data_IF_654919207451
#
_entry.id   IF_654919207451
#
_cell.length_a   1.000
_cell.length_b   1.000
_cell.length_c   1.000
_cell.angle_alpha   90.00
_cell.angle_beta   90.00
_cell.angle_gamma   90.00
#
_symmetry.space_group_name_H-M   'P 1'
#
loop_
_entity.id
_entity.type
_entity.pdbx_description
1 polymer ?
#
# COMPACT_ATOMS: atom_id res chain seq x y z
N UNK A 1 -40.72 -37.66 2.57
CA UNK A 1 -39.35 -36.69 2.36
C UNK A 1 -39.47 -36.14 2.89
N UNK A 2 -38.70 -36.31 3.83
CA UNK A 2 -38.05 -35.32 4.93
C UNK A 2 -36.75 -34.45 4.28
N UNK A 3 -37.83 -32.97 4.35
CA UNK A 3 -36.99 -31.78 4.27
C UNK A 3 -36.57 -30.81 5.07
N UNK A 4 -35.27 -30.98 5.71
CA UNK A 4 -34.52 -29.94 6.48
C UNK A 4 -34.86 -29.13 6.73
N UNK A 5 -35.19 -28.20 8.02
CA UNK A 5 -35.28 -26.91 8.86
C UNK A 5 -34.23 -26.58 9.43
N UNK A 6 -32.77 -26.37 8.83
CA UNK A 6 -31.76 -25.88 9.72
C UNK A 6 -31.96 -24.55 9.56
N UNK A 7 -32.63 -23.89 10.80
CA UNK A 7 -32.63 -22.30 10.90
C UNK A 7 -31.53 -22.18 12.01
N UNK A 8 -30.08 -21.84 11.17
CA UNK A 8 -29.00 -21.54 11.79
C UNK A 8 -29.32 -19.93 12.96
N UNK A 9 -29.67 -20.16 13.74
CA UNK A 9 -29.58 -18.96 14.80
C UNK A 9 -28.37 -18.07 15.37
N UNK A 10 -27.83 -17.30 14.79
CA UNK A 10 -26.10 -16.51 14.99
C UNK A 10 -26.82 -15.59 16.31
N UNK A 11 -26.41 -16.09 17.39
CA UNK A 11 -26.71 -14.95 18.86
C UNK A 11 -25.24 -14.30 18.72
N UNK A 12 -25.32 -12.73 18.36
CA UNK A 12 -24.18 -11.57 18.29
C UNK A 12 -24.07 -11.42 19.81
N UNK A 13 -22.69 -11.75 20.27
CA UNK A 13 -22.16 -11.13 21.80
C UNK A 13 -22.29 -10.11 21.23
N UNK A 14 -22.30 -8.80 21.42
CA UNK A 14 -21.91 -7.00 21.36
C UNK A 14 -21.17 -7.08 23.60
N UNK A 15 -19.65 -6.77 23.16
CA UNK A 15 -19.21 -6.82 24.56
C UNK A 15 -19.20 -5.14 24.57
N UNK A 16 -19.91 -4.12 25.18
CA UNK A 16 -19.70 -3.12 25.52
C UNK A 16 -18.76 -2.60 26.15
N UNK A 17 -17.89 -1.29 26.10
CA UNK A 17 -17.47 -0.18 26.42
C UNK A 17 -16.56 -0.71 28.09
N UNK A 18 -15.33 -0.43 28.37
CA UNK A 18 -14.62 0.51 29.25
C UNK A 18 -15.52 1.16 30.07
N UNK A 19 -15.17 1.13 31.45
CA UNK A 19 -15.48 1.82 32.44
C UNK A 19 -14.02 2.35 32.90
N UNK A 20 -13.54 3.62 32.59
CA UNK A 20 -12.77 4.58 33.20
C UNK A 20 -12.87 4.75 35.04
N UNK A 21 -12.15 4.81 35.86
CA UNK A 21 -12.07 5.11 36.87
C UNK A 21 -10.38 5.02 37.14
N UNK A 22 -10.22 6.27 38.22
CA UNK A 22 -10.42 7.61 38.84
C UNK A 22 -9.84 8.49 39.80
N UNK A 23 -10.01 9.89 39.59
CA UNK A 23 -9.23 10.47 40.30
C UNK A 23 -8.20 10.60 41.27
N UNK A 24 -7.23 12.06 40.76
CA UNK A 24 -6.96 13.09 41.47
C UNK A 24 -5.82 12.56 43.11
N UNK A 25 -5.17 13.33 42.64
CA UNK A 25 -4.36 14.04 44.01
C UNK A 25 -3.12 15.36 43.77
N UNK A 26 -3.43 16.46 43.90
CA UNK A 26 -2.48 17.11 44.19
C UNK A 26 -1.13 16.87 44.76
N UNK A 27 0.07 17.61 45.05
CA UNK A 27 0.50 19.23 44.89
C UNK A 27 1.95 18.67 45.32
N UNK A 28 2.52 20.19 44.66
CA UNK A 28 3.89 21.02 45.40
C UNK A 28 4.88 20.12 45.61
N UNK A 29 6.34 20.92 44.75
CA UNK A 29 7.29 21.51 45.76
C UNK A 29 8.11 22.31 44.95
N UNK A 30 7.89 23.59 44.63
CA UNK A 30 8.97 24.38 44.11
C UNK A 30 10.10 24.28 44.34
N UNK A 31 11.39 24.79 43.93
CA UNK A 31 12.44 25.55 44.29
C UNK A 31 13.76 25.94 42.82
N UNK A 32 13.76 27.04 42.58
CA UNK A 32 14.86 27.29 41.83
C UNK A 32 16.44 26.65 41.80
N UNK A 33 16.49 27.01 40.76
CA UNK A 33 18.25 26.76 40.07
C UNK A 33 18.61 28.07 40.64
N UNK A 34 20.12 27.98 40.93
CA UNK A 34 21.24 28.59 40.30
C UNK A 34 22.09 28.60 39.61
N UNK A 35 22.61 29.68 38.94
CA UNK A 35 23.69 29.68 38.12
C UNK A 35 25.56 29.54 38.85
N UNK A 36 26.00 28.95 38.06
CA UNK A 36 27.99 28.79 37.50
C UNK A 36 28.34 28.16 37.36
N UNK A 37 28.86 28.70 36.07
CA UNK A 37 29.96 28.36 34.97
C UNK A 37 31.03 27.44 35.69
N UNK A 38 31.91 26.35 35.50
CA UNK A 38 33.46 26.58 34.38
C UNK A 38 33.47 25.53 33.50
N UNK A 39 34.05 26.09 32.60
CA UNK A 39 34.77 25.52 31.53
C UNK A 39 35.88 24.28 32.21
N UNK A 40 36.03 22.82 30.89
CA UNK A 40 37.49 22.77 30.67
C UNK A 40 37.67 21.41 29.85
N UNK A 41 37.96 20.98 28.67
CA UNK A 41 38.41 20.15 27.69
C UNK A 41 38.24 18.40 28.28
N UNK A 42 38.58 17.86 26.88
CA UNK A 42 38.53 16.29 27.49
C UNK A 42 39.92 15.94 27.54
N UNK A 43 39.87 15.01 28.12
CA UNK A 43 41.08 13.85 28.02
C UNK A 43 40.35 12.38 28.02
N UNK A 44 40.69 12.24 26.85
CA UNK A 44 40.47 10.27 26.59
C UNK A 44 41.16 9.75 27.73
N UNK A 45 40.40 9.10 28.16
CA UNK A 45 41.09 7.86 29.10
C UNK A 45 40.90 6.31 28.12
N UNK A 46 41.79 5.71 27.81
CA UNK A 46 41.64 4.50 26.87
C UNK A 46 41.42 3.49 28.13
N UNK A 47 40.73 2.63 28.38
CA UNK A 47 39.99 1.93 29.15
C UNK A 47 41.23 0.55 29.57
N UNK A 48 41.74 0.29 30.52
CA UNK A 48 42.47 -0.63 30.51
C UNK A 48 42.11 -2.19 31.29
N UNK A 49 41.43 -2.87 30.51
CA UNK A 49 40.70 -4.31 31.04
C UNK A 49 41.41 -4.82 32.34
N UNK A 50 41.22 -4.67 33.14
CA UNK A 50 41.51 -5.76 34.45
C UNK A 50 40.64 -7.19 34.08
N UNK A 51 40.83 -8.51 34.17
CA UNK A 51 40.40 -9.46 34.24
C UNK A 51 40.46 -9.81 35.76
N UNK A 52 39.74 -9.66 36.66
CA UNK A 52 39.25 -10.25 38.27
C UNK A 52 37.84 -10.90 38.16
N UNK A 53 37.93 -12.34 38.16
CA UNK A 53 36.96 -13.87 38.37
C UNK A 53 36.96 -13.42 39.75
N UNK A 54 35.83 -13.32 40.70
CA UNK A 54 34.97 -14.11 41.57
C UNK A 54 33.50 -13.76 41.24
N UNK A 55 32.76 -14.58 41.76
CA UNK A 55 31.12 -15.82 41.52
C UNK A 55 29.79 -14.79 42.04
N UNK A 56 28.79 -14.48 41.73
CA UNK A 56 27.88 -14.62 41.96
C UNK A 56 26.75 -13.19 41.91
N UNK A 57 25.93 -13.03 40.81
CA UNK A 57 24.52 -12.91 41.36
C UNK A 57 24.11 -12.19 40.07
N UNK A 58 23.35 -12.67 39.57
CA UNK A 58 22.31 -12.13 38.41
C UNK A 58 21.82 -10.96 37.88
N UNK A 59 22.24 -9.91 37.70
CA UNK A 59 21.53 -9.10 36.64
C UNK A 59 21.92 -8.10 35.61
N UNK A 60 22.40 -9.00 34.77
CA UNK A 60 23.26 -8.60 33.26
C UNK A 60 21.83 -8.32 32.68
N UNK A 61 21.64 -6.86 32.95
CA UNK A 61 20.40 -5.95 31.53
C UNK A 61 21.09 -6.27 30.59
N UNK A 62 20.66 -7.10 29.68
CA UNK A 62 20.89 -7.29 28.19
C UNK A 62 20.77 -6.34 27.22
N UNK A 63 21.45 -5.23 27.43
CA UNK A 63 21.39 -3.77 26.71
C UNK A 63 23.04 -3.78 25.31
N UNK A 64 23.91 -5.10 25.55
CA UNK A 64 24.37 -5.17 24.59
C UNK A 64 24.05 -5.72 22.97
N UNK A 65 23.04 -6.75 23.37
CA UNK A 65 22.84 -7.98 22.23
C UNK A 65 21.93 -7.06 21.11
N UNK A 66 21.01 -5.98 21.09
CA UNK A 66 20.26 -5.35 20.27
C UNK A 66 20.95 -4.16 19.21
N UNK A 67 22.00 -3.73 19.49
CA UNK A 67 22.47 -3.18 18.59
C UNK A 67 23.72 -4.33 17.63
N UNK A 68 23.89 -5.28 18.14
CA UNK A 68 24.73 -6.11 17.10
C UNK A 68 23.94 -6.79 16.16
N UNK A 69 22.70 -7.45 16.77
CA UNK A 69 21.68 -8.40 15.88
C UNK A 69 20.98 -7.34 15.23
N UNK A 70 20.71 -5.61 14.92
CA UNK A 70 20.78 -5.40 14.39
C UNK A 70 21.60 -4.78 13.43
N UNK A 71 22.65 -4.44 13.88
CA UNK A 71 24.27 -4.34 12.54
C UNK A 71 24.44 -5.98 11.84
N UNK A 72 24.06 -7.11 12.66
CA UNK A 72 24.24 -8.50 11.54
C UNK A 72 23.09 -8.58 10.84
N UNK A 73 21.81 -8.19 10.87
CA UNK A 73 20.82 -8.17 10.04
C UNK A 73 20.69 -7.24 8.88
N UNK A 74 21.27 -6.13 9.24
CA UNK A 74 21.48 -5.06 7.89
C UNK A 74 22.95 -5.79 7.29
N UNK A 75 23.59 -6.73 7.96
CA UNK A 75 24.46 -6.54 6.92
C UNK A 75 24.37 -8.07 5.84
N UNK A 76 23.50 -8.76 6.58
CA UNK A 76 22.72 -9.68 6.04
C UNK A 76 21.73 -9.76 4.82
N UNK A 77 21.28 -8.65 5.05
CA UNK A 77 20.27 -7.83 3.90
C UNK A 77 20.91 -7.33 2.63
N UNK A 78 22.16 -6.84 3.20
CA UNK A 78 23.40 -5.64 2.05
C UNK A 78 23.80 -6.98 1.69
N UNK A 79 24.08 -8.01 2.14
CA UNK A 79 24.89 -9.34 1.24
C UNK A 79 23.74 -9.91 0.30
N UNK A 80 22.72 -9.99 1.04
CA UNK A 80 21.34 -10.67 0.32
C UNK A 80 21.00 -9.57 -1.43
N UNK A 81 20.89 -8.57 -0.94
CA UNK A 81 20.61 -7.48 -2.06
C UNK A 81 22.28 -7.44 -3.52
N UNK A 82 22.89 -7.42 -2.70
CA UNK A 82 24.53 -7.88 -3.58
C UNK A 82 24.35 -8.72 -4.23
N UNK A 83 23.86 -10.23 -4.15
CA UNK A 83 23.43 -11.39 -4.64
C UNK A 83 22.52 -11.04 -5.43
N UNK A 84 21.70 -10.44 -5.24
CA UNK A 84 20.60 -10.11 -6.55
C UNK A 84 21.16 -9.55 -7.17
N UNK A 85 21.53 -8.22 -7.52
CA UNK A 85 22.22 -7.73 -8.37
C UNK A 85 22.98 -8.50 -9.16
N UNK A 86 24.07 -9.36 -8.48
CA UNK A 86 25.07 -9.59 -9.04
C UNK A 86 24.47 -11.01 -10.52
N UNK A 87 22.94 -11.56 -9.40
CA UNK A 87 22.44 -12.54 -10.85
C UNK A 87 21.50 -12.03 -11.26
N UNK A 88 21.36 -10.46 -11.45
CA UNK A 88 19.96 -9.78 -12.07
C UNK A 88 19.13 -10.45 -11.91
N UNK A 89 18.42 -10.54 -10.99
CA UNK A 89 16.89 -11.26 -10.41
C UNK A 89 15.64 -10.17 -11.17
N UNK A 90 14.84 -10.59 -11.24
CA UNK A 90 13.93 -9.67 -12.33
C UNK A 90 13.31 -9.25 -10.84
N UNK A 91 12.44 -8.06 -10.61
CA UNK A 91 11.30 -7.76 -9.59
C UNK A 91 11.02 -8.81 -8.94
N UNK A 92 10.16 -9.96 -9.93
CA UNK A 92 9.26 -11.39 -9.00
C UNK A 92 10.11 -11.83 -8.15
N UNK A 93 11.24 -12.14 -8.91
CA UNK A 93 11.78 -13.20 -8.11
C UNK A 93 12.62 -12.71 -6.94
N UNK A 94 13.15 -11.63 -6.46
CA UNK A 94 13.01 -10.44 -5.79
C UNK A 94 11.79 -10.57 -4.53
N UNK A 95 10.84 -10.25 -5.02
CA UNK A 95 9.64 -10.03 -4.20
C UNK A 95 9.26 -11.62 -3.57
N UNK A 96 9.79 -12.87 -4.18
CA UNK A 96 8.94 -13.89 -4.03
C UNK A 96 10.40 -14.50 -2.83
N UNK A 97 11.75 -14.17 -3.04
CA UNK A 97 12.75 -14.59 -2.29
C UNK A 97 12.84 -13.84 -0.87
N UNK A 98 12.01 -12.52 -0.99
CA UNK A 98 11.68 -11.49 0.49
C UNK A 98 10.55 -12.17 1.06
N UNK A 99 9.81 -12.97 0.47
CA UNK A 99 8.08 -13.50 0.84
C UNK A 99 7.86 -12.44 1.47
N UNK A 100 7.16 -11.22 0.39
CA UNK A 100 6.54 -9.63 0.69
C UNK A 100 5.11 -10.81 0.57
N UNK A 101 4.27 -11.01 1.01
CA UNK A 101 2.64 -10.37 1.60
C UNK A 101 2.62 -12.02 0.35
N UNK A 102 1.37 -13.08 1.35
CA UNK A 102 0.78 -14.06 0.20
C UNK A 102 -0.33 -13.61 -0.59
N UNK A 103 -0.79 -12.20 -0.21
CA UNK A 103 -1.72 -11.22 -1.38
C UNK A 103 -1.10 -9.57 -1.07
N UNK A 104 -1.91 -8.97 -2.18
CA UNK A 104 -1.53 -7.74 -2.37
C UNK A 104 -1.69 -6.93 -0.76
N UNK A 105 -2.95 -7.17 -0.49
CA UNK A 105 -2.82 -5.99 0.43
C UNK A 105 -1.64 -6.55 2.18
N UNK A 106 -1.93 -7.12 2.09
CA UNK A 106 -0.17 -8.20 2.99
C UNK A 106 0.93 -7.43 2.37
N UNK A 107 1.27 -7.24 1.36
CA UNK A 107 2.67 -6.53 0.29
C UNK A 107 2.02 -5.37 0.45
N UNK A 108 1.26 -4.75 0.78
CA UNK A 108 1.28 -2.87 0.27
C UNK A 108 1.50 -2.75 1.87
N UNK A 109 1.76 -3.61 3.17
CA UNK A 109 1.81 -3.21 4.51
C UNK A 109 3.07 -3.72 4.69
N UNK A 110 3.81 -4.50 4.21
CA UNK A 110 5.22 -4.87 4.02
C UNK A 110 6.31 -4.15 4.63
N UNK A 111 6.70 -4.41 5.76
CA UNK A 111 8.24 -3.27 5.69
C UNK A 111 9.70 -4.07 4.65
N UNK A 112 9.08 -5.41 4.11
CA UNK A 112 10.31 -5.44 3.36
C UNK A 112 9.93 -5.21 1.93
N UNK A 113 9.06 -4.27 1.08
CA UNK A 113 9.10 -3.33 0.30
C UNK A 113 9.97 -2.59 0.14
N UNK A 114 10.57 -1.68 0.93
CA UNK A 114 11.40 -0.88 1.16
C UNK A 114 12.74 -1.23 1.11
N UNK A 115 12.86 -2.69 1.04
CA UNK A 115 13.81 -3.69 0.64
C UNK A 115 13.98 -4.02 -1.07
N UNK A 116 12.62 -4.13 -1.66
CA UNK A 116 12.36 -4.54 -3.12
C UNK A 116 12.82 -2.98 -4.11
N UNK A 117 12.26 -1.76 -3.23
CA UNK A 117 12.35 -0.68 -3.90
C UNK A 117 14.05 0.08 -3.91
N UNK A 118 14.88 -0.44 -2.45
CA UNK A 118 15.84 -0.01 -2.55
C UNK A 118 16.94 -1.18 -3.70
N UNK A 119 15.79 -2.21 -4.18
CA UNK A 119 16.82 -3.21 -5.29
C UNK A 119 16.63 -2.36 -6.83
N UNK A 120 15.71 -2.28 -6.81
CA UNK A 120 14.93 -1.53 -7.66
C UNK A 120 15.93 -0.36 -8.26
N UNK A 121 15.57 0.62 -7.44
CA UNK A 121 16.26 1.85 -7.60
C UNK A 121 18.02 1.36 -8.19
N UNK A 122 18.65 0.61 -7.43
CA UNK A 122 19.77 0.03 -8.10
C UNK A 122 20.16 -0.38 -8.76
N UNK A 123 18.77 -1.48 -9.00
CA UNK A 123 19.22 -2.11 -10.28
C UNK A 123 19.51 -1.22 -11.36
N UNK A 124 17.79 -0.29 -11.66
CA UNK A 124 17.78 0.52 -12.74
C UNK A 124 18.76 1.28 -13.13
N UNK A 125 19.36 2.24 -11.88
CA UNK A 125 20.69 2.85 -12.00
C UNK A 125 21.81 2.46 -13.08
N UNK A 126 21.84 0.86 -12.56
CA UNK A 126 22.55 -0.02 -13.36
C UNK A 126 22.57 -0.73 -14.87
N UNK A 127 21.43 -0.58 -14.87
CA UNK A 127 20.50 -1.57 -16.34
C UNK A 127 19.90 -0.39 -16.79
N UNK A 128 20.13 1.01 -17.34
CA UNK A 128 18.91 2.05 -17.91
C UNK A 128 18.64 1.51 -19.20
N UNK A 129 18.86 0.52 -20.03
CA UNK A 129 18.45 0.03 -20.78
C UNK A 129 17.17 -1.27 -20.66
N UNK A 130 16.98 -1.47 -19.17
CA UNK A 130 16.19 -2.43 -18.58
C UNK A 130 16.00 -2.38 -17.24
N UNK A 131 14.76 -1.23 -17.25
CA UNK A 131 14.48 -1.27 -15.87
C UNK A 131 13.13 -2.36 -15.34
N UNK A 132 13.16 -2.21 -13.93
CA UNK A 132 12.30 -3.13 -13.52
C UNK A 132 11.78 -2.24 -12.73
N UNK A 133 9.92 -2.22 -13.19
CA UNK A 133 8.81 -1.14 -12.26
C UNK A 133 8.21 -2.09 -11.00
N UNK A 134 8.51 -1.59 -10.37
CA UNK A 134 7.23 -1.72 -8.87
C UNK A 134 6.04 -1.94 -9.28
N UNK A 135 5.22 -1.59 -9.86
CA UNK A 135 3.78 -1.34 -10.38
C UNK A 135 3.43 -3.08 -10.95
N UNK A 136 4.81 -2.95 -12.24
CA UNK A 136 4.71 -3.92 -12.93
C UNK A 136 5.14 -5.78 -12.13
N UNK A 137 6.01 -5.52 -11.35
CA UNK A 137 6.37 -6.46 -10.39
C UNK A 137 5.58 -6.84 -9.43
N UNK A 138 3.91 -5.96 -8.80
CA UNK A 138 3.29 -6.44 -8.34
C UNK A 138 1.94 -7.02 -9.37
N UNK A 139 1.86 -5.94 -10.24
CA UNK A 139 0.60 -6.53 -10.86
C UNK A 139 1.21 -8.21 -11.74
N UNK A 140 2.35 -8.57 -12.17
CA UNK A 140 2.77 -9.99 -12.17
C UNK A 140 2.39 -11.14 -11.34
N UNK A 141 2.92 -10.54 -10.41
CA UNK A 141 2.83 -11.49 -9.02
C UNK A 141 1.31 -11.60 -8.46
N UNK A 142 0.75 -10.57 -8.28
CA UNK A 142 -1.01 -10.70 -7.40
C UNK A 142 -2.33 -10.53 -8.68
N UNK A 143 -1.55 -10.21 -9.95
CA UNK A 143 -2.73 -9.86 -10.97
C UNK A 143 -2.92 -8.70 -10.76
N UNK A 144 -3.13 -7.60 -12.11
CA UNK A 144 -3.95 -6.42 -12.20
C UNK A 144 -4.92 -5.97 -11.98
N UNK A 145 -6.22 -6.80 -12.05
CA UNK A 145 -7.36 -6.82 -11.23
C UNK A 145 -7.27 -6.54 -9.40
N UNK A 146 -6.86 -7.76 -9.17
CA UNK A 146 -6.66 -7.95 -7.75
C UNK A 146 -5.61 -6.29 -7.08
N UNK A 147 -4.99 -6.30 -7.82
CA UNK A 147 -3.42 -5.08 -7.56
C UNK A 147 -4.67 -3.73 -7.87
N UNK A 148 -5.94 -3.72 -8.87
CA UNK A 148 -6.66 -2.40 -8.95
C UNK A 148 -7.30 -2.18 -7.66
N UNK A 149 -7.67 -3.72 -6.75
CA UNK A 149 -8.80 -3.39 -6.10
C UNK A 149 -8.26 -3.18 -5.00
N UNK A 150 -6.72 -3.66 -4.30
CA UNK A 150 -6.65 -3.36 -3.53
C UNK A 150 -5.99 -1.72 -3.02
N UNK A 151 -5.61 -1.27 -4.24
CA UNK A 151 -5.17 -0.40 -3.90
C UNK A 151 -6.43 0.91 -4.29
N UNK A 152 -7.54 0.76 -4.85
CA UNK A 152 -8.97 1.35 -4.28
C UNK A 152 -9.58 1.30 -3.26
N UNK A 153 -9.03 0.15 -2.60
CA UNK A 153 -9.64 0.18 -1.13
C UNK A 153 -8.95 0.73 -0.52
N UNK A 154 -7.40 0.95 -0.25
CA UNK A 154 -6.76 1.92 0.65
C UNK A 154 -7.29 3.14 0.12
N UNK A 155 -7.30 3.79 -0.50
CA UNK A 155 -8.07 5.14 -1.34
C UNK A 155 -9.34 5.63 -1.08
N UNK A 156 -10.00 4.68 -0.65
CA UNK A 156 -11.64 4.72 0.41
C UNK A 156 -11.12 4.98 1.61
N UNK A 157 -10.33 4.08 2.02
CA UNK A 157 -9.97 3.84 3.55
C UNK A 157 -9.55 4.81 4.02
N UNK A 158 -10.18 5.40 5.05
CA UNK A 158 -10.07 6.65 6.35
C UNK A 158 -8.79 5.98 7.23
N UNK A 159 -8.60 4.74 7.39
CA UNK A 159 -7.84 3.96 8.55
C UNK A 159 -6.85 3.56 7.95
N UNK A 160 -5.80 3.65 6.77
CA UNK A 160 -5.04 3.23 6.36
C UNK A 160 -3.87 4.38 7.02
N UNK A 161 -2.60 3.35 7.06
CA UNK A 161 -1.52 4.91 7.29
C UNK A 161 -0.91 5.42 6.78
N UNK A 162 -0.56 6.98 7.04
CA UNK A 162 -0.17 8.01 5.95
C UNK A 162 1.31 7.50 4.94
N UNK A 163 2.10 6.04 5.69
CA UNK A 163 2.97 5.51 4.93
C UNK A 163 2.41 4.97 3.62
N UNK A 164 1.31 4.05 4.09
CA UNK A 164 0.71 2.86 3.07
C UNK A 164 -0.21 4.04 1.61
N UNK A 165 -0.65 5.00 2.32
CA UNK A 165 -1.50 6.09 1.51
C UNK A 165 -0.73 6.59 0.34
N UNK A 166 0.87 7.14 1.03
CA UNK A 166 2.14 7.52 0.41
C UNK A 166 2.45 6.77 -0.66
N UNK A 167 2.46 5.53 -0.48
CA UNK A 167 2.89 4.03 -1.22
C UNK A 167 2.00 4.05 -2.64
N UNK A 168 0.43 4.10 -2.22
CA UNK A 168 -0.41 4.00 -3.31
C UNK A 168 -0.52 4.58 -4.10
N UNK A 169 -0.14 6.42 -3.65
CA UNK A 169 0.17 7.07 -4.39
C UNK A 169 1.00 7.56 -5.46
N UNK A 170 2.15 7.16 -5.11
CA UNK A 170 3.16 6.80 -5.67
C UNK A 170 3.06 6.05 -7.27
N UNK A 171 2.67 4.53 -6.60
CA UNK A 171 1.87 3.60 -7.26
C UNK A 171 1.04 3.63 -8.28
N UNK A 172 -0.09 4.71 -8.33
CA UNK A 172 -0.87 5.16 -8.97
C UNK A 172 -0.37 5.97 -9.99
N UNK A 173 0.82 6.73 -9.75
CA UNK A 173 1.32 7.69 -10.67
C UNK A 173 2.36 6.44 -11.80
N UNK A 174 3.09 5.82 -11.08
CA UNK A 174 3.99 4.90 -11.63
C UNK A 174 2.82 4.19 -12.23
N UNK A 175 1.47 3.54 -12.23
CA UNK A 175 0.58 3.01 -13.03
C UNK A 175 0.06 3.58 -13.93
N UNK A 176 -0.26 4.76 -14.25
CA UNK A 176 -0.58 5.53 -15.34
C UNK A 176 0.24 5.70 -16.55
N UNK A 177 1.84 6.10 -16.01
CA UNK A 177 2.56 5.78 -16.94
C UNK A 177 3.22 4.11 -17.19
N UNK A 178 3.02 3.49 -16.62
CA UNK A 178 3.45 2.32 -16.62
C UNK A 178 2.53 1.18 -18.03
N UNK A 179 1.07 2.12 -17.85
CA UNK A 179 -0.07 1.30 -19.10
C UNK A 179 -0.02 2.26 -20.21
N UNK A 180 0.54 3.58 -20.41
CA UNK A 180 0.60 4.43 -21.52
C UNK A 180 2.06 3.61 -22.08
N UNK A 181 3.21 3.50 -21.45
CA UNK A 181 4.29 2.95 -22.20
C UNK A 181 4.35 1.91 -22.78
N UNK A 182 3.00 0.45 -22.38
CA UNK A 182 2.78 -0.71 -22.64
C UNK A 182 2.51 -0.70 -23.41
N UNK A 183 1.68 0.51 -24.19
CA UNK A 183 0.47 0.97 -25.22
C UNK A 183 -0.21 0.06 -24.99
N UNK A 184 -1.05 0.81 -23.89
CA UNK A 184 -2.76 -0.04 -23.54
C UNK A 184 -3.19 0.83 -24.30
N UNK A 185 -4.32 0.22 -24.95
CA UNK A 185 -5.62 1.45 -24.85
C UNK A 185 -6.46 1.90 -23.73
N UNK A 186 -6.75 2.76 -23.87
CA UNK A 186 -7.88 3.25 -23.00
C UNK A 186 -8.83 1.97 -22.96
N UNK A 187 -9.26 1.09 -23.92
CA UNK A 187 -10.38 0.58 -23.43
C UNK A 187 -9.69 -0.91 -22.57
N UNK A 188 -8.54 -1.08 -22.55
CA UNK A 188 -7.56 -2.11 -22.35
C UNK A 188 -7.73 -1.72 -20.99
N UNK A 189 -7.51 -0.43 -20.41
CA UNK A 189 -7.58 0.02 -19.28
C UNK A 189 -8.68 0.00 -18.36
N UNK A 190 -10.34 0.22 -19.40
CA UNK A 190 -11.55 0.17 -18.54
C UNK A 190 -11.57 -1.28 -18.28
N UNK A 191 -11.34 -2.30 -19.73
CA UNK A 191 -11.97 -3.18 -19.18
C UNK A 191 -10.66 -4.25 -18.08
N UNK A 192 -9.81 -3.93 -17.56
CA UNK A 192 -9.05 -4.00 -16.85
C UNK A 192 -9.42 -3.80 -15.40
N UNK A 193 -9.68 -2.40 -14.93
CA UNK A 193 -10.34 -1.33 -13.91
C UNK A 193 -12.11 -2.02 -13.47
N UNK A 194 -13.12 -1.89 -14.87
CA UNK A 194 -14.10 -2.47 -14.70
C UNK A 194 -14.55 -4.02 -14.39
N UNK A 195 -12.92 -5.37 -14.46
CA UNK A 195 -12.51 -6.43 -14.06
C UNK A 195 -12.65 -6.56 -12.61
N UNK A 196 -11.81 -5.63 -11.89
CA UNK A 196 -11.72 -5.07 -10.72
C UNK A 196 -13.12 -4.93 -9.50
N UNK A 197 -14.00 -4.64 -10.03
CA UNK A 197 -15.35 -3.91 -9.54
C UNK A 197 -16.04 -4.18 -10.43
N UNK A 198 -17.21 -5.62 -10.07
CA UNK A 198 -18.01 -5.97 -11.15
C UNK A 198 -19.40 -4.70 -10.66
N UNK A 199 -20.52 -4.23 -11.55
CA UNK A 199 -21.48 -4.01 -11.51
C UNK A 199 -22.02 -2.24 -11.06
N UNK A 200 -22.63 -2.22 -10.26
CA UNK A 200 -22.89 -0.35 -10.32
C UNK A 200 -21.57 0.08 -9.21
N UNK A 201 -21.03 -0.90 -8.39
CA UNK A 201 -19.86 -0.18 -7.37
C UNK A 201 -19.14 0.67 -8.33
N UNK A 202 -18.91 -0.06 -9.19
CA UNK A 202 -17.69 1.03 -10.04
C UNK A 202 -17.69 2.25 -10.86
N UNK A 203 -18.75 2.76 -9.86
CA UNK A 203 -19.19 4.42 -10.25
C UNK A 203 -19.08 4.65 -8.96
N UNK A 204 -19.00 4.14 -8.16
CA UNK A 204 -18.33 4.89 -6.51
C UNK A 204 -17.20 4.42 -6.38
N UNK A 205 -16.51 3.72 -7.35
CA UNK A 205 -14.86 3.24 -6.90
C UNK A 205 -13.98 4.96 -7.59
N UNK A 206 -12.68 5.43 -6.71
CA UNK A 206 -11.61 5.42 -7.25
C UNK A 206 -11.78 5.25 -8.85
N UNK A 207 -11.75 3.94 -8.92
CA UNK A 207 -11.19 3.68 -10.20
C UNK A 207 -11.84 4.51 -11.69
N UNK A 208 -13.12 4.66 -11.20
CA UNK A 208 -13.82 5.11 -12.40
C UNK A 208 -13.33 6.98 -12.55
N UNK A 209 -12.58 7.63 -11.63
CA UNK A 209 -11.61 8.78 -11.21
C UNK A 209 -10.14 8.55 -12.36
N UNK A 210 -9.81 7.22 -11.81
CA UNK A 210 -8.48 6.68 -12.56
C UNK A 210 -8.60 6.36 -14.34
N UNK A 211 -9.71 5.88 -14.27
CA UNK A 211 -9.95 5.48 -16.14
C UNK A 211 -9.99 7.61 -16.77
N UNK A 212 -10.23 8.67 -16.32
CA UNK A 212 -10.33 9.41 -16.46
C UNK A 212 -9.21 10.32 -16.70
N UNK A 213 -8.27 10.34 -15.32
CA UNK A 213 -6.96 10.34 -15.34
C UNK A 213 -5.92 9.67 -16.23
N UNK A 214 -6.43 8.76 -16.94
CA UNK A 214 -5.35 7.39 -17.73
C UNK A 214 -6.08 8.24 -19.60
N UNK A 215 -7.58 8.35 -19.22
CA UNK A 215 -8.05 9.03 -20.68
C UNK A 215 -7.39 10.62 -21.15
N UNK A 216 -7.19 11.49 -20.06
CA UNK A 216 -6.46 12.91 -20.11
C UNK A 216 -5.07 12.41 -20.15
N UNK A 217 -4.07 11.43 -19.73
CA UNK A 217 -3.19 11.16 -19.84
C UNK A 217 -2.74 10.40 -21.15
N UNK A 218 -3.66 9.95 -21.87
CA UNK A 218 -3.57 8.97 -23.14
C UNK A 218 -3.53 10.33 -23.97
N UNK A 219 -4.48 11.24 -24.05
CA UNK A 219 -5.07 12.27 -24.94
C UNK A 219 -4.09 13.46 -25.33
N UNK A 220 -3.24 13.62 -23.79
CA UNK A 220 -2.17 14.37 -23.82
C UNK A 220 -1.00 13.85 -25.05
N UNK A 221 -0.44 12.68 -24.50
CA UNK A 221 0.55 12.28 -24.50
C UNK A 221 0.77 11.29 -26.32
N UNK A 222 -0.54 11.09 -26.65
CA UNK A 222 -0.73 10.29 -27.93
C UNK A 222 -1.51 11.17 -29.01
N UNK A 223 -1.19 12.68 -28.35
CA UNK A 223 -2.82 12.72 -29.67
C UNK A 223 -4.26 12.85 -29.71
N UNK A 224 -4.65 11.76 -28.38
CA UNK A 224 -5.80 11.00 -28.98
C UNK A 224 -6.82 11.97 -28.58
N UNK A 225 -8.55 11.22 -28.82
CA UNK A 225 -9.61 12.26 -29.01
C UNK A 225 -10.52 11.45 -28.12
N UNK A 226 -10.22 10.41 -27.05
CA UNK A 226 -11.04 9.58 -26.28
C UNK A 226 -11.41 10.60 -25.34
N UNK A 227 -12.83 10.20 -25.13
CA UNK A 227 -13.49 10.68 -24.01
C UNK A 227 -14.36 9.44 -22.90
N UNK A 228 -14.44 9.63 -21.58
CA UNK A 228 -15.35 9.10 -20.57
C UNK A 228 -16.38 8.12 -21.35
N UNK A 229 -17.11 8.84 -22.13
CA UNK A 229 -18.94 8.34 -23.10
C UNK A 229 -18.35 7.53 -23.92
N UNK A 230 -17.09 7.86 -24.93
CA UNK A 230 -16.95 6.73 -25.60
C UNK A 230 -16.08 5.38 -25.51
N UNK A 231 -15.24 5.61 -24.25
CA UNK A 231 -14.94 4.26 -23.87
C UNK A 231 -15.87 3.52 -23.10
N UNK A 232 -16.60 4.17 -22.33
CA UNK A 232 -18.14 3.32 -21.30
C UNK A 232 -18.73 2.73 -22.80
N UNK A 233 -19.27 3.78 -23.70
CA UNK A 233 -19.72 2.94 -24.54
C UNK A 233 -19.02 1.96 -25.55
N UNK A 234 -18.19 1.85 -25.84
CA UNK A 234 -17.84 0.80 -26.68
C UNK A 234 -17.34 -0.88 -25.57
N UNK A 235 -17.26 -0.06 -24.43
CA UNK A 235 -16.77 -0.73 -23.50
C UNK A 235 -17.68 -2.07 -22.73
N UNK A 236 -18.82 -1.05 -22.80
CA UNK A 236 -20.63 -2.12 -22.82
C UNK A 236 -21.39 -2.64 -23.86
N UNK A 237 -20.44 -2.60 -25.42
CA UNK A 237 -20.40 -2.84 -26.63
C UNK A 237 -22.03 -2.11 -27.02
N UNK A 238 -21.53 -0.97 -26.98
CA UNK A 238 -22.45 -0.17 -27.61
C UNK A 238 -24.11 0.90 -26.68
N UNK A 239 -24.52 1.62 -27.44
CA UNK A 239 -25.23 3.28 -26.03
C UNK A 239 -26.07 2.22 -25.60
N UNK A 240 -27.03 1.15 -26.09
CA UNK A 240 -28.50 0.55 -25.50
C UNK A 240 -27.43 -0.23 -24.76
N UNK A 241 -26.77 -0.97 -24.27
CA UNK A 241 -26.04 -2.08 -23.46
C UNK A 241 -25.59 -0.56 -22.33
N UNK A 242 -24.93 0.20 -22.54
CA UNK A 242 -24.35 1.05 -21.35
C UNK A 242 -25.37 1.94 -20.72
N UNK A 243 -27.01 2.54 -21.74
CA UNK A 243 -28.27 2.83 -21.02
C UNK A 243 -28.55 1.81 -20.10
N UNK A 244 -28.86 0.62 -20.60
CA UNK A 244 -29.52 -0.23 -19.81
C UNK A 244 -29.05 -0.51 -18.29
N UNK A 245 -27.19 -0.59 -18.58
CA UNK A 245 -26.19 -0.56 -17.40
C UNK A 245 -26.59 0.69 -16.36
N UNK A 246 -27.07 1.80 -17.00
CA UNK A 246 -26.61 3.51 -16.05
C UNK A 246 -28.15 3.05 -15.47
N UNK A 247 -29.73 2.98 -16.24
CA UNK A 247 -30.88 2.48 -15.35
C UNK A 247 -30.92 1.39 -14.46
N UNK A 248 -29.97 0.54 -14.86
CA UNK A 248 -29.56 -0.41 -13.50
C UNK A 248 -29.19 -0.01 -12.32
N UNK A 249 -28.11 0.57 -12.52
CA UNK A 249 -27.39 1.64 -11.90
C UNK A 249 -28.17 1.94 -10.79
N UNK A 250 -29.12 2.96 -11.23
CA UNK A 250 -29.74 4.04 -10.55
C UNK A 250 -31.26 2.87 -9.85
N UNK A 251 -31.58 1.86 -10.14
CA UNK A 251 -32.33 1.22 -9.69
C UNK A 251 -32.52 0.13 -8.81
N UNK A 252 -30.90 -0.05 -8.60
CA UNK A 252 -30.02 -1.57 -7.80
C UNK A 252 -29.89 -1.03 -6.33
N UNK A 253 -29.20 0.28 -6.21
CA UNK A 253 -28.32 0.99 -5.39
C UNK A 253 -28.90 2.01 -4.77
N UNK A 254 -29.05 2.59 -3.55
CA UNK A 254 -29.47 3.41 -2.70
C UNK A 254 -28.65 4.51 -2.15
N UNK A 255 -27.09 3.95 -2.79
CA UNK A 255 -25.77 5.10 -3.16
C UNK A 255 -26.18 6.32 -4.01
N UNK A 256 -26.19 7.46 -3.34
CA UNK A 256 -26.42 8.42 -4.03
C UNK A 256 -25.62 8.86 -4.78
N UNK A 257 -24.20 8.31 -4.53
CA UNK A 257 -23.15 9.15 -5.48
C UNK A 257 -22.96 7.97 -6.78
N UNK A 258 -23.56 6.68 -6.92
CA UNK A 258 -23.55 5.90 -8.30
C UNK A 258 -24.95 6.41 -8.46
N UNK A 259 -26.20 7.12 -8.23
CA UNK A 259 -27.24 7.52 -8.20
C UNK A 259 -27.03 8.58 -9.60
N UNK A 260 -26.16 9.91 -8.76
CA UNK A 260 -26.16 10.83 -9.48
C UNK A 260 -24.78 10.67 -10.02
N UNK A 261 -23.61 9.59 -10.86
CA UNK A 261 -22.81 9.56 -11.42
C UNK A 261 -23.59 9.40 -12.54
N UNK A 262 -24.82 8.00 -12.66
CA UNK A 262 -25.03 7.32 -13.87
C UNK A 262 -25.90 8.54 -14.40
N UNK A 263 -26.69 9.56 -13.43
CA UNK A 263 -27.68 9.93 -13.91
C UNK A 263 -26.29 11.58 -14.98
N UNK A 264 -25.57 12.01 -14.81
CA UNK A 264 -24.51 12.46 -14.87
C UNK A 264 -24.01 12.53 -16.53
N UNK A 265 -23.90 10.92 -16.50
CA UNK A 265 -23.22 10.13 -17.57
C UNK A 265 -24.11 9.73 -18.95
N UNK A 266 -25.83 9.69 -18.51
CA UNK A 266 -26.90 9.84 -19.17
C UNK A 266 -27.06 11.50 -19.85
N UNK A 267 -26.85 12.02 -19.62
CA UNK A 267 -27.16 13.70 -19.68
C UNK A 267 -26.12 14.22 -20.82
N UNK A 268 -24.78 13.63 -20.29
CA UNK A 268 -23.64 14.43 -21.23
C UNK A 268 -23.55 13.86 -22.89
#
# INVERSE_FOLDING_TARGET
MLFYLNVLLVAIVLLACVDSASDNAASTATKCFPVANKSFLPTRRFLRAYATVHKDSEERVNVGNFALQEGVSKLAESARLKKFLLKKKTGVEVLNSLKIGDDIAAALESSRLGTLTKYIAKFNKKNPDKTISLIETLTTRYGGSAVEKALASVERSTDSSPKVVDLVKQLRSEQLTFWLHSDNSVDDVFKLLNSAYAGPEFFASPLFRILDDYIAKFNSEKQGQETLIKTLTRGFRGESNFVWFLAGAKQQTHDLRIVNKAQELEEG
#
